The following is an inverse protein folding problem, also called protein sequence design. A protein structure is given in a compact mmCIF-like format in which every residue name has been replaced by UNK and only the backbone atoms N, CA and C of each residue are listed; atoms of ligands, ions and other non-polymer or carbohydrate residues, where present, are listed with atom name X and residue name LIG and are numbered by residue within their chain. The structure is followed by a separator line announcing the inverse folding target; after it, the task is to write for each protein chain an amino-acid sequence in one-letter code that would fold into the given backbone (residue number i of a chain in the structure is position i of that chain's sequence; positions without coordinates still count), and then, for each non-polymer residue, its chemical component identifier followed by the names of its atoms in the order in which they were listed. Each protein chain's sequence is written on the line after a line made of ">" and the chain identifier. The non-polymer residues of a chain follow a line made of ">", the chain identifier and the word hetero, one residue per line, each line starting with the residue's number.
data_IF_761848688293
#
_entry.id   IF_761848688293
#
_cell.length_a   1.000
_cell.length_b   1.000
_cell.length_c   1.000
_cell.angle_alpha   90.00
_cell.angle_beta   90.00
_cell.angle_gamma   90.00
#
_symmetry.space_group_name_H-M   'P 1'
#
loop_
_entity.id
_entity.type
_entity.pdbx_description
1 polymer ?
#
# COMPACT_ATOMS: atom_id res chain seq x y z
N UNK A 1 -16.78 15.74 15.94
CA UNK A 1 -16.58 14.46 15.73
C UNK A 1 -15.72 14.64 14.45
N UNK A 2 -14.64 14.01 14.18
CA UNK A 2 -13.82 14.10 12.86
C UNK A 2 -14.11 13.65 11.50
N UNK A 3 -14.00 13.93 10.31
CA UNK A 3 -14.42 13.69 9.14
C UNK A 3 -12.90 13.33 8.18
N UNK A 4 -13.11 11.75 8.20
CA UNK A 4 -12.30 11.23 7.40
C UNK A 4 -12.27 11.85 5.57
N UNK A 5 -10.84 11.87 5.31
CA UNK A 5 -11.51 12.64 3.79
C UNK A 5 -10.20 11.91 2.85
N UNK A 6 -10.45 11.06 1.44
CA UNK A 6 -9.67 11.14 0.72
C UNK A 6 -9.21 11.97 -0.17
N UNK A 7 -8.18 12.91 -0.09
CA UNK A 7 -7.80 13.42 -1.11
C UNK A 7 -6.99 13.19 -2.20
N UNK A 8 -6.95 13.39 -3.08
CA UNK A 8 -6.41 13.65 -4.24
C UNK A 8 -5.73 15.08 -4.68
N UNK A 9 -3.65 15.02 -5.09
CA UNK A 9 -3.61 16.32 -5.40
C UNK A 9 -2.32 16.13 -6.51
N UNK A 10 -1.87 17.06 -6.57
CA UNK A 10 -0.95 17.20 -7.89
C UNK A 10 0.65 16.50 -6.69
N UNK A 11 1.21 16.10 -7.26
CA UNK A 11 2.72 15.35 -7.04
C UNK A 11 3.57 16.57 -6.19
N UNK A 12 3.33 17.23 -6.08
CA UNK A 12 4.09 18.54 -5.48
C UNK A 12 3.62 18.44 -4.15
N UNK A 13 1.82 18.22 -4.11
CA UNK A 13 0.78 18.33 -2.62
C UNK A 13 0.06 19.16 -2.91
N UNK A 14 0.04 20.39 -4.19
CA UNK A 14 -0.37 21.17 -4.04
C UNK A 14 -2.30 20.39 -5.17
N UNK A 15 -3.20 21.81 -5.13
CA UNK A 15 -4.23 21.75 -5.73
C UNK A 15 -5.08 20.23 -5.25
N UNK A 16 -4.73 19.86 -3.74
CA UNK A 16 -5.52 19.13 -3.18
C UNK A 16 -6.98 19.27 -3.31
N UNK A 17 -7.90 18.45 -3.73
CA UNK A 17 -9.37 18.06 -3.72
C UNK A 17 -10.27 16.77 -3.31
N UNK A 18 -11.03 16.91 -2.34
CA UNK A 18 -11.81 16.02 -2.13
C UNK A 18 -12.49 14.51 -2.69
N UNK A 19 -11.59 13.76 -2.74
CA UNK A 19 -12.51 12.80 -3.70
C UNK A 19 -13.54 11.84 -2.92
N UNK A 20 -13.57 11.79 -1.51
CA UNK A 20 -14.66 11.05 -1.49
C UNK A 20 -14.41 11.89 1.08
N UNK A 21 -15.41 11.87 1.19
CA UNK A 21 -15.55 12.29 2.65
C UNK A 21 -16.44 10.87 3.53
N UNK A 22 -15.94 10.67 5.11
CA UNK A 22 -16.86 10.01 5.29
C UNK A 22 -16.94 10.50 6.66
N UNK A 23 -17.71 10.36 7.81
CA UNK A 23 -17.82 10.34 9.51
C UNK A 23 -17.27 9.19 10.03
N UNK A 24 -16.93 8.22 9.02
CA UNK A 24 -16.43 6.35 9.14
C UNK A 24 -15.01 6.42 9.11
N UNK A 25 -13.51 5.85 9.28
CA UNK A 25 -12.60 5.66 8.65
C UNK A 25 -12.52 5.56 6.95
N UNK A 26 -11.72 5.82 6.82
CA UNK A 26 -11.11 5.30 4.90
C UNK A 26 -9.77 5.26 5.37
N UNK A 27 -9.11 4.63 5.03
CA UNK A 27 -7.83 3.25 4.59
C UNK A 27 -7.56 2.96 3.49
N UNK A 28 -6.11 2.89 3.58
CA UNK A 28 -5.52 2.10 2.69
C UNK A 28 -5.70 2.17 0.97
N UNK A 29 -6.04 3.56 0.64
CA UNK A 29 -6.14 3.98 -0.60
C UNK A 29 -4.94 3.50 -1.52
N UNK A 30 -5.50 2.99 -2.82
CA UNK A 30 -4.57 2.25 -3.70
C UNK A 30 -4.91 3.04 -5.64
N UNK A 31 -4.84 3.40 -5.74
CA UNK A 31 -4.60 4.03 -7.44
C UNK A 31 -4.93 2.39 -8.27
N UNK A 32 -5.52 2.40 -9.57
CA UNK A 32 -5.19 1.27 -10.50
C UNK A 32 -4.16 2.04 -11.02
N UNK A 33 -3.48 1.05 -11.98
CA UNK A 33 -2.53 1.57 -13.05
C UNK A 33 -3.28 2.59 -13.86
N UNK A 34 -3.75 1.90 -14.62
CA UNK A 34 -4.87 2.82 -15.81
C UNK A 34 -5.25 4.53 -15.25
N UNK A 35 -5.07 4.87 -13.85
CA UNK A 35 -5.36 6.28 -12.94
C UNK A 35 -7.25 6.41 -13.56
N UNK A 36 -7.74 5.32 -13.57
CA UNK A 36 -9.15 5.26 -13.86
C UNK A 36 -9.73 5.33 -12.36
N UNK A 37 -9.04 4.43 -11.36
CA UNK A 37 -9.99 3.85 -10.41
C UNK A 37 -8.67 4.50 -8.85
N UNK A 38 -10.00 4.17 -7.80
CA UNK A 38 -8.93 3.88 -6.46
C UNK A 38 -9.65 3.02 -5.33
N UNK A 39 -8.98 2.27 -5.15
CA UNK A 39 -9.31 1.08 -4.42
C UNK A 39 -9.08 1.77 -2.66
N UNK A 40 -10.15 1.49 -1.91
CA UNK A 40 -9.92 1.56 -0.24
C UNK A 40 -10.88 1.22 0.70
N UNK A 41 -10.55 1.12 1.86
CA UNK A 41 -11.09 0.31 2.95
C UNK A 41 -11.86 1.37 3.76
N UNK A 42 -13.69 1.33 3.69
CA UNK A 42 -14.16 1.96 4.19
C UNK A 42 -14.96 1.47 5.64
N UNK A 43 -15.27 1.86 7.15
CA UNK A 43 -15.80 1.50 8.17
C UNK A 43 -17.20 1.88 8.03
N UNK A 44 -17.99 2.73 7.00
CA UNK A 44 -19.19 3.07 6.94
C UNK A 44 -20.11 2.00 7.15
N UNK A 45 -20.21 0.84 7.09
CA UNK A 45 -20.94 -0.14 7.11
C UNK A 45 -20.95 -0.81 8.61
N UNK A 46 -20.22 -0.28 9.36
CA UNK A 46 -19.70 -0.84 10.83
C UNK A 46 -18.84 -1.61 11.05
N UNK A 47 -18.18 -2.16 9.08
CA UNK A 47 -17.18 -3.13 9.30
C UNK A 47 -16.08 -2.44 8.24
N UNK A 48 -15.08 -3.49 8.52
CA UNK A 48 -13.80 -3.26 6.98
C UNK A 48 -14.63 -3.45 6.07
N UNK A 49 -14.74 -2.95 4.99
CA UNK A 49 -15.28 -3.26 3.65
C UNK A 49 -14.44 -2.69 2.27
N UNK A 50 -13.77 -3.39 1.34
CA UNK A 50 -13.18 -3.08 0.17
C UNK A 50 -13.91 -2.32 -0.91
N UNK A 51 -13.47 -0.98 -1.26
CA UNK A 51 -14.55 -0.98 -1.90
C UNK A 51 -13.62 -0.11 -3.50
N UNK A 52 -14.43 -0.08 -4.76
CA UNK A 52 -13.38 0.81 -5.41
C UNK A 52 -14.01 1.62 -6.30
N UNK A 53 -14.07 2.68 -6.65
CA UNK A 53 -14.32 3.88 -6.74
C UNK A 53 -14.04 4.75 -7.80
N UNK A 54 -14.64 5.04 -9.41
CA UNK A 54 -14.15 5.40 -10.55
C UNK A 54 -13.91 6.90 -10.11
N UNK A 55 -12.92 7.61 -10.45
CA UNK A 55 -12.71 8.80 -10.23
C UNK A 55 -13.36 9.67 -11.43
N UNK A 56 -14.03 9.54 -12.63
CA UNK A 56 -14.69 9.92 -13.53
C UNK A 56 -15.90 10.69 -13.05
N UNK A 57 -17.10 9.05 -12.90
CA UNK A 57 -18.23 9.10 -12.33
C UNK A 57 -18.48 9.25 -11.23
N UNK A 58 -17.76 8.99 -10.27
CA UNK A 58 -18.26 8.91 -8.79
C UNK A 58 -18.39 7.99 -8.50
N UNK A 59 -18.80 7.20 -8.97
CA UNK A 59 -19.60 5.94 -8.87
C UNK A 59 -18.69 4.51 -8.26
N UNK A 60 -19.23 4.06 -6.87
CA UNK A 60 -18.51 3.43 -6.16
C UNK A 60 -18.73 2.18 -6.37
N UNK A 61 -18.50 0.76 -5.77
CA UNK A 61 -18.90 -0.31 -6.09
C UNK A 61 -17.75 -0.89 -4.78
N UNK A 62 -18.95 -2.20 -4.20
CA UNK A 62 -18.60 -2.98 -3.09
C UNK A 62 -17.75 -4.05 -4.03
N UNK A 63 -16.50 -4.20 -3.80
CA UNK A 63 -15.54 -5.34 -4.00
C UNK A 63 -15.50 -6.46 -3.02
N UNK A 64 -14.93 -6.51 -1.92
CA UNK A 64 -15.16 -7.46 -1.08
C UNK A 64 -15.79 -6.65 0.56
N UNK A 65 -16.99 -7.58 0.87
CA UNK A 65 -17.55 -7.46 1.95
C UNK A 65 -18.12 -8.86 3.01
N UNK A 66 -16.84 -9.73 2.90
CA UNK A 66 -16.99 -10.89 3.86
C UNK A 66 -17.03 -10.88 4.75
N UNK A 67 -17.56 -12.25 5.23
CA UNK A 67 -17.48 -12.32 7.09
C UNK A 67 -15.65 -12.00 7.18
N UNK A 68 -15.49 -10.87 8.71
CA UNK A 68 -14.57 -10.84 9.27
C UNK A 68 -13.74 -9.24 8.74
N UNK A 69 -12.78 -9.40 8.57
CA UNK A 69 -11.61 -8.33 8.21
C UNK A 69 -11.91 -8.54 6.47
N UNK A 70 -12.03 -7.11 5.79
CA UNK A 70 -11.75 -6.96 4.20
C UNK A 70 -10.92 -5.51 3.97
N UNK A 71 -9.46 -5.86 3.61
CA UNK A 71 -8.33 -4.63 3.97
C UNK A 71 -7.38 -4.82 2.81
N UNK A 72 -6.56 -4.24 2.56
CA UNK A 72 -5.17 -4.18 2.12
C UNK A 72 -5.54 -4.22 0.71
N UNK A 73 -6.49 -3.18 -0.27
CA UNK A 73 -6.15 -3.73 -1.62
C UNK A 73 -5.42 -3.34 -2.35
N UNK A 74 -4.90 -4.18 -3.61
CA UNK A 74 -3.55 -3.87 -4.45
C UNK A 74 -4.20 -3.94 -5.46
N UNK A 75 -3.49 -3.00 -5.98
CA UNK A 75 -4.17 -3.54 -7.68
C UNK A 75 -3.09 -4.26 -8.81
N UNK A 76 -3.29 -5.54 -9.02
CA UNK A 76 -2.84 -6.15 -10.66
C UNK A 76 -2.47 -4.71 -11.54
N UNK A 77 -1.17 -4.94 -11.95
CA UNK A 77 -0.95 -4.02 -13.11
C UNK A 77 -1.90 -3.66 -14.37
N UNK A 78 -2.52 -5.24 -15.04
CA UNK A 78 -3.77 -4.98 -15.98
C UNK A 78 -5.15 -4.15 -15.09
N UNK A 79 -5.10 -3.63 -14.10
CA UNK A 79 -6.33 -3.13 -13.35
C UNK A 79 -7.20 -3.54 -13.19
N UNK A 80 -7.08 -5.60 -13.38
CA UNK A 80 -8.71 -6.18 -13.64
C UNK A 80 -8.32 -6.95 -12.13
N UNK A 81 -8.01 -7.07 -11.30
CA UNK A 81 -7.85 -7.71 -10.35
C UNK A 81 -7.13 -7.07 -8.60
N UNK A 82 -7.59 -7.04 -7.85
CA UNK A 82 -7.21 -6.68 -6.48
C UNK A 82 -6.43 -8.02 -5.56
N UNK A 83 -5.22 -7.98 -5.32
CA UNK A 83 -5.25 -8.37 -3.90
C UNK A 83 -5.40 -7.76 -3.08
N UNK A 84 -5.98 -8.78 -2.29
CA UNK A 84 -6.90 -8.30 -0.66
C UNK A 84 -6.34 -9.47 0.26
N UNK A 85 -6.50 -8.28 1.54
CA UNK A 85 -6.32 -9.64 3.10
C UNK A 85 -8.31 -9.77 3.45
N UNK A 86 -8.05 -11.00 3.47
CA UNK A 86 -9.27 -11.34 3.95
C UNK A 86 -9.65 -12.11 5.35
N UNK A 87 -9.90 -12.14 6.63
CA UNK A 87 -10.57 -13.18 7.76
C UNK A 87 -11.24 -14.08 7.68
N UNK A 88 -12.02 -14.26 6.27
CA UNK A 88 -13.52 -14.91 6.12
C UNK A 88 -13.27 -16.37 6.79
N UNK A 89 -12.07 -17.02 6.54
CA UNK A 89 -11.97 -18.77 7.29
C UNK A 89 -11.07 -19.04 7.95
N UNK A 90 -10.89 -17.51 9.19
CA UNK A 90 -10.50 -17.52 10.24
C UNK A 90 -9.28 -16.80 10.27
N UNK A 91 -8.12 -16.48 10.30
CA UNK A 91 -6.73 -15.96 10.00
C UNK A 91 -7.22 -15.53 9.13
N UNK A 92 -6.00 -14.00 9.00
CA UNK A 92 -6.25 -13.20 7.92
C UNK A 92 -4.82 -13.35 7.06
N UNK A 93 -5.67 -13.79 5.64
CA UNK A 93 -4.45 -14.54 4.76
C UNK A 93 -5.09 -13.67 3.12
N UNK A 94 -3.91 -13.39 2.21
CA UNK A 94 -3.76 -12.91 0.73
C UNK A 94 -5.39 -14.18 -0.30
N UNK A 95 -5.78 -13.36 -0.71
CA UNK A 95 -6.79 -13.77 -1.92
C UNK A 95 -7.00 -12.75 -2.83
N UNK A 96 -7.12 -13.08 -4.47
CA UNK A 96 -6.69 -12.75 -5.54
C UNK A 96 -8.69 -12.32 -5.83
N UNK A 97 -9.20 -10.86 -6.28
CA UNK A 97 -10.35 -10.91 -6.72
C UNK A 97 -10.65 -9.76 -7.54
N UNK A 98 -11.77 -10.13 -8.58
CA UNK A 98 -11.77 -9.40 -9.90
C UNK A 98 -11.94 -8.10 -9.33
N UNK A 99 -11.31 -6.66 -9.97
CA UNK A 99 -12.01 -5.75 -9.42
C UNK A 99 -13.27 -5.42 -9.51
N UNK A 100 -14.40 -5.99 -9.76
CA UNK A 100 -15.70 -5.86 -10.00
C UNK A 100 -16.10 -6.39 -9.31
N UNK A 101 -15.54 -6.96 -8.26
CA UNK A 101 -16.17 -8.39 -7.12
C UNK A 101 -16.50 -9.72 -7.43
N UNK A 102 -16.92 -10.04 -6.98
CA UNK A 102 -17.07 -11.46 -6.68
C UNK A 102 -16.45 -12.93 -6.32
N UNK A 103 -16.18 -13.96 -6.43
CA UNK A 103 -15.71 -15.09 -5.56
C UNK A 103 -14.04 -14.30 -5.55
N UNK A 104 -13.31 -14.62 -4.07
CA UNK A 104 -12.23 -14.74 -4.14
C UNK A 104 -11.39 -15.62 -3.97
N UNK A 105 -10.14 -16.18 -4.41
CA UNK A 105 -9.38 -17.08 -4.83
C UNK A 105 -8.16 -17.05 -3.83
N UNK A 106 -8.25 -18.26 -2.85
CA UNK A 106 -6.75 -17.90 -2.36
C UNK A 106 -5.28 -18.08 -2.71
N UNK A 107 -4.81 -17.27 -2.34
CA UNK A 107 -3.59 -16.70 -2.71
C UNK A 107 -2.72 -17.37 -2.40
N UNK A 108 -2.27 -17.15 -0.66
CA UNK A 108 -1.04 -17.47 0.41
C UNK A 108 -2.08 -17.67 1.81
N UNK A 109 -1.68 -18.98 2.39
CA UNK A 109 -2.11 -18.95 3.31
C UNK A 109 -0.87 -19.69 4.60
N UNK A 110 -1.06 -19.41 5.77
CA UNK A 110 0.05 -19.10 6.66
C UNK A 110 -0.92 -19.53 7.95
N UNK A 111 -0.11 -20.03 8.88
CA UNK A 111 -0.79 -20.04 10.27
C UNK A 111 -0.45 -18.49 10.97
N UNK A 112 -0.17 -17.62 10.50
CA UNK A 112 -0.05 -16.15 11.18
C UNK A 112 -0.44 -15.33 9.94
N UNK A 113 -0.73 -14.13 10.10
CA UNK A 113 -1.11 -13.21 9.44
C UNK A 113 -0.32 -12.72 7.81
N UNK A 114 -1.18 -12.88 7.07
CA UNK A 114 -0.54 -12.16 5.49
C UNK A 114 -1.69 -11.06 4.93
N UNK A 115 -0.68 -10.10 4.98
CA UNK A 115 -1.91 -8.76 4.60
C UNK A 115 -0.40 -7.71 3.79
N UNK A 116 -1.33 -6.76 3.36
CA UNK A 116 -0.03 -5.52 2.70
C UNK A 116 0.42 -5.77 1.27
N UNK A 117 -0.28 -6.36 0.61
CA UNK A 117 0.39 -6.94 -0.50
C UNK A 117 0.42 -5.90 -1.12
N UNK A 118 1.35 -6.16 -2.70
CA UNK A 118 1.78 -5.04 -3.63
C UNK A 118 2.18 -6.12 -4.62
N UNK A 119 1.45 -6.21 -6.13
CA UNK A 119 2.44 -6.44 -7.13
C UNK A 119 3.47 -6.00 -8.33
N UNK A 120 4.11 -7.43 -8.34
CA UNK A 120 5.54 -6.79 -9.45
C UNK A 120 4.91 -6.47 -10.36
N UNK A 121 5.46 -5.36 -11.56
CA UNK A 121 5.42 -4.32 -12.14
C UNK A 121 4.60 -5.65 -13.52
N UNK A 122 5.38 -7.24 -13.72
CA UNK A 122 5.36 -7.90 -14.47
C UNK A 122 3.73 -9.04 -14.69
N UNK A 123 3.31 -8.50 -13.22
CA UNK A 123 1.90 -9.36 -12.35
C UNK A 123 2.14 -10.98 -12.57
N UNK A 124 3.19 -11.23 -12.20
CA UNK A 124 3.80 -12.23 -12.02
C UNK A 124 3.43 -12.95 -10.60
N UNK A 125 4.10 -11.61 -9.50
CA UNK A 125 4.17 -12.03 -8.54
C UNK A 125 3.46 -11.19 -7.70
N UNK A 126 3.46 -11.74 -6.26
CA UNK A 126 3.04 -10.60 -5.29
C UNK A 126 3.71 -10.77 -4.01
N UNK A 127 3.99 -9.42 -3.66
CA UNK A 127 4.86 -9.24 -2.29
C UNK A 127 4.14 -8.85 -0.72
N UNK A 128 4.03 -9.51 0.25
CA UNK A 128 3.29 -9.04 1.29
C UNK A 128 4.11 -9.32 2.38
N UNK A 129 3.50 -8.96 3.22
CA UNK A 129 3.61 -9.06 4.94
C UNK A 129 3.36 -10.14 4.98
N UNK A 130 3.88 -11.05 5.98
CA UNK A 130 3.50 -11.81 6.51
C UNK A 130 4.41 -12.29 8.22
N UNK A 131 3.92 -12.79 9.40
CA UNK A 131 4.39 -13.01 10.42
C UNK A 131 4.61 -14.92 10.86
N UNK A 132 4.74 -15.61 9.48
CA UNK A 132 4.49 -16.85 9.88
C UNK A 132 5.96 -17.28 10.30
N UNK A 133 7.09 -16.77 10.12
CA UNK A 133 8.32 -16.93 10.27
C UNK A 133 8.48 -16.47 12.06
N UNK A 134 7.55 -15.62 12.39
CA UNK A 134 7.58 -15.45 14.09
C UNK A 134 8.04 -13.92 14.00
N UNK A 135 7.64 -13.08 13.20
CA UNK A 135 7.49 -11.51 13.20
C UNK A 135 7.58 -11.21 11.58
N UNK A 136 6.85 -10.10 11.48
CA UNK A 136 6.61 -9.16 10.24
C UNK A 136 7.85 -9.30 9.27
N UNK A 137 8.08 -10.13 8.26
CA UNK A 137 8.64 -10.09 7.39
C UNK A 137 8.08 -9.84 5.60
N UNK A 138 9.20 -9.78 4.63
CA UNK A 138 8.11 -9.61 3.11
C UNK A 138 8.67 -10.83 2.50
N UNK A 139 7.46 -11.24 1.96
CA UNK A 139 7.22 -13.13 1.03
C UNK A 139 6.88 -12.12 -0.43
N UNK A 140 7.31 -13.68 -1.08
CA UNK A 140 6.94 -13.21 -2.43
C UNK A 140 6.49 -14.78 -3.13
N UNK A 141 5.11 -14.40 -3.52
CA UNK A 141 4.39 -15.29 -3.90
C UNK A 141 4.38 -15.15 -5.49
N UNK A 142 4.29 -16.65 -6.12
CA UNK A 142 3.79 -16.59 -7.87
C UNK A 142 2.11 -16.30 -7.64
N UNK A 143 1.68 -15.21 -8.55
CA UNK A 143 -0.04 -14.85 -8.71
C UNK A 143 -0.71 -16.42 -9.17
N UNK A 144 -0.09 -17.17 -9.51
CA UNK A 144 -0.85 -18.83 -10.08
C UNK A 144 -0.56 -19.67 -8.45
N UNK A 145 0.01 -18.80 -7.59
CA UNK A 145 0.06 -19.73 -6.42
C UNK A 145 1.25 -20.17 -6.14
N UNK A 146 1.64 -21.34 -4.83
CA UNK A 146 2.65 -22.19 -5.10
C UNK A 146 2.83 -21.63 -3.54
N UNK A 147 4.40 -21.76 -3.56
CA UNK A 147 4.73 -21.37 -2.00
C UNK A 147 5.44 -20.63 -1.67
N UNK A 148 5.21 -19.64 -0.50
CA UNK A 148 5.68 -18.05 -0.13
C UNK A 148 7.20 -17.86 -0.28
N UNK A 149 8.50 -17.43 -0.48
CA UNK A 149 9.31 -17.01 -0.34
C UNK A 149 9.74 -15.73 0.31
N UNK A 150 10.65 -15.92 1.44
CA UNK A 150 11.04 -14.66 2.62
C UNK A 150 11.78 -13.98 1.41
N UNK A 151 11.64 -12.55 1.96
CA UNK A 151 12.65 -11.50 1.04
C UNK A 151 13.12 -10.73 1.72
N UNK A 152 12.99 -10.30 2.77
CA UNK A 152 13.53 -9.37 3.91
C UNK A 152 14.18 -10.25 4.83
N UNK A 153 15.28 -10.00 5.42
CA UNK A 153 16.56 -11.06 5.98
C UNK A 153 17.03 -10.19 7.12
N UNK A 154 17.25 -8.78 6.97
CA UNK A 154 17.94 -7.77 7.55
C UNK A 154 16.88 -7.09 9.08
N UNK A 155 16.92 -7.23 10.07
CA UNK A 155 15.57 -6.49 11.08
C UNK A 155 14.86 -7.30 11.30
N UNK A 156 14.40 -7.39 12.37
CA UNK A 156 13.51 -7.98 12.79
C UNK A 156 11.58 -7.82 12.22
N UNK A 157 11.87 -6.57 11.82
CA UNK A 157 10.02 -6.29 11.60
C UNK A 157 10.58 -5.34 10.36
N UNK A 158 9.71 -5.87 8.95
CA UNK A 158 9.83 -5.09 7.78
C UNK A 158 8.21 -5.39 7.19
N UNK A 159 7.83 -4.12 7.07
CA UNK A 159 6.30 -4.22 6.68
C UNK A 159 5.90 -3.29 5.33
N UNK A 160 5.00 -3.03 4.99
CA UNK A 160 4.61 -1.72 3.70
C UNK A 160 4.78 -1.62 2.58
N UNK A 161 5.53 -3.11 1.67
CA UNK A 161 6.46 -3.09 0.06
C UNK A 161 5.80 -2.20 -0.52
N UNK A 162 6.14 -1.43 -1.10
CA UNK A 162 6.23 -0.76 -2.53
C UNK A 162 6.98 -1.33 -3.64
N UNK A 163 6.78 -1.80 -4.39
CA UNK A 163 7.71 -2.20 -5.64
C UNK A 163 7.92 -0.88 -6.44
N UNK A 164 9.05 -1.01 -7.65
CA UNK A 164 9.37 0.35 -8.28
C UNK A 164 8.53 -0.04 -9.74
N UNK A 165 8.55 0.64 -10.51
CA UNK A 165 7.40 0.34 -11.91
C UNK A 165 8.47 -0.19 -12.97
N UNK A 166 10.13 -0.33 -12.44
CA UNK A 166 10.77 -0.82 -13.37
C UNK A 166 11.06 -2.26 -12.99
N UNK A 167 10.30 -2.55 -11.53
CA UNK A 167 10.85 -3.92 -11.12
C UNK A 167 11.78 -4.26 -10.63
N UNK A 168 12.75 -3.08 -10.51
CA UNK A 168 14.17 -3.04 -9.20
C UNK A 168 14.53 -3.52 -8.36
N UNK A 169 13.48 -2.19 -7.49
CA UNK A 169 13.60 -1.80 -6.22
C UNK A 169 13.08 -1.68 -5.66
N UNK A 170 12.24 -2.52 -4.26
CA UNK A 170 11.15 -2.61 -3.37
C UNK A 170 11.65 -1.34 -2.24
N UNK A 171 10.82 -0.49 -1.80
CA UNK A 171 10.70 0.49 -0.54
C UNK A 171 9.83 -0.13 0.39
N UNK A 172 10.04 -0.55 1.95
CA UNK A 172 9.52 -0.55 2.98
C UNK A 172 9.83 -0.11 4.30
N UNK A 173 9.05 -0.37 4.94
CA UNK A 173 9.43 0.25 6.75
C UNK A 173 10.13 -1.39 7.13
N UNK A 174 10.78 -0.71 7.83
CA UNK A 174 11.96 -1.54 8.69
C UNK A 174 12.26 -0.80 9.99
N UNK A 175 12.23 -1.06 11.17
CA UNK A 175 12.22 -0.89 12.54
C UNK A 175 13.96 -0.91 12.80
N UNK A 176 14.31 0.44 12.57
CA UNK A 176 15.66 0.68 13.22
C UNK A 176 15.85 2.05 13.94
N UNK A 177 15.98 1.60 14.78
CA UNK A 177 15.86 2.79 15.84
C UNK A 177 14.63 4.01 15.48
N UNK A 178 13.68 3.62 15.39
CA UNK A 178 12.12 4.16 14.74
C UNK A 178 11.91 3.23 14.05
N UNK A 179 10.78 3.89 13.08
CA UNK A 179 9.89 3.61 12.03
C UNK A 179 11.01 3.96 10.64
N UNK A 180 11.31 3.14 9.82
CA UNK A 180 12.15 4.23 8.55
C UNK A 180 11.79 3.34 7.15
N UNK A 181 11.78 4.27 5.97
CA UNK A 181 12.03 4.04 4.75
C UNK A 181 13.10 3.31 4.68
N UNK A 182 13.31 1.98 4.30
CA UNK A 182 14.45 1.53 3.44
C UNK A 182 14.16 0.96 1.84
N UNK A 183 15.03 1.40 1.06
CA UNK A 183 14.95 0.49 -0.58
C UNK A 183 15.89 -0.70 -0.41
N UNK A 184 15.56 -1.88 -0.86
CA UNK A 184 16.42 -2.72 -1.16
C UNK A 184 16.36 -2.77 -3.13
N UNK A 185 17.66 -3.47 -3.34
CA UNK A 185 17.92 -3.46 -4.57
C UNK A 185 17.26 -5.06 -4.86
N UNK A 186 16.21 -5.65 -5.47
CA UNK A 186 15.68 -6.64 -5.74
C UNK A 186 16.63 -7.79 -6.83
N UNK A 187 17.47 -7.48 -7.14
CA UNK A 187 18.84 -8.92 -8.11
C UNK A 187 19.66 -8.86 -7.21
N UNK A 188 20.56 -7.64 -6.40
CA UNK A 188 21.43 -7.70 -5.36
C UNK A 188 21.01 -8.24 -4.03
N UNK A 189 20.11 -7.53 -3.74
CA UNK A 189 19.11 -8.07 -2.25
C UNK A 189 20.17 -6.78 -1.43
N UNK A 190 20.93 -5.86 -1.67
CA UNK A 190 21.33 -4.74 -0.82
C UNK A 190 20.77 -3.70 -0.70
N UNK A 191 20.01 -3.62 0.64
CA UNK A 191 19.49 -2.65 1.57
C UNK A 191 19.75 -1.00 2.00
N UNK A 192 19.26 -0.15 1.62
CA UNK A 192 19.48 1.58 2.07
C UNK A 192 18.82 1.95 3.01
N UNK A 193 19.02 2.60 4.11
CA UNK A 193 17.82 3.43 4.65
C UNK A 193 18.38 4.56 4.02
N UNK A 194 16.89 5.22 3.75
CA UNK A 194 16.59 6.47 2.80
C UNK A 194 15.81 7.61 3.51
N UNK A 195 15.64 7.42 4.74
CA UNK A 195 14.72 8.41 5.77
C UNK A 195 15.55 8.65 7.13
N UNK A 196 15.60 9.56 7.10
CA UNK A 196 16.22 9.88 8.77
C UNK A 196 15.09 10.55 9.93
N UNK A 197 13.90 10.25 9.54
CA UNK A 197 12.65 10.28 10.50
C UNK A 197 12.79 8.92 11.32
N UNK A 198 11.72 8.82 12.22
CA UNK A 198 11.53 7.93 12.85
C UNK A 198 10.05 7.23 12.88
N UNK A 199 9.74 8.10 12.45
CA UNK A 199 7.51 7.39 12.51
C UNK A 199 7.31 7.53 10.83
N UNK A 200 7.78 6.75 10.14
CA UNK A 200 7.54 6.79 8.61
C UNK A 200 6.83 5.64 8.81
N UNK A 201 5.46 6.02 7.43
CA UNK A 201 4.56 5.16 7.30
C UNK A 201 4.32 4.98 5.63
N UNK A 202 4.01 3.77 5.24
CA UNK A 202 3.67 3.34 3.69
C UNK A 202 4.38 4.18 2.49
N UNK A 203 5.47 3.87 2.59
CA UNK A 203 6.17 4.29 1.05
C UNK A 203 5.37 3.63 0.19
N UNK A 204 5.15 4.56 -1.14
CA UNK A 204 4.97 4.18 -2.39
C UNK A 204 5.67 5.10 -3.04
N UNK A 205 6.23 4.02 -4.43
CA UNK A 205 7.20 4.45 -5.40
C UNK A 205 5.97 5.69 -6.29
N UNK A 206 7.12 6.66 -6.85
CA UNK A 206 6.36 7.46 -8.38
C UNK A 206 6.42 6.31 -8.89
N UNK A 207 5.75 6.52 -10.22
CA UNK A 207 5.94 6.32 -11.45
C UNK A 207 7.45 6.25 -12.12
N UNK A 208 8.21 7.18 -11.85
CA UNK A 208 9.08 7.45 -12.32
C UNK A 208 10.37 6.51 -11.70
N UNK A 209 9.95 5.73 -10.34
CA UNK A 209 10.80 4.06 -9.79
C UNK A 209 12.16 5.14 -9.73
N UNK A 210 12.17 6.56 -9.18
CA UNK A 210 13.33 7.68 -8.64
C UNK A 210 13.01 7.98 -7.27
N UNK A 211 11.88 8.65 -6.92
CA UNK A 211 10.94 9.06 -6.01
C UNK A 211 10.00 8.10 -4.64
N UNK A 212 10.23 8.45 -4.04
CA UNK A 212 9.12 7.61 -2.77
C UNK A 212 8.24 8.77 -1.77
N UNK A 213 7.49 8.83 -1.98
CA UNK A 213 6.54 9.25 -0.86
C UNK A 213 6.30 8.42 0.14
N UNK A 214 6.10 8.93 1.72
CA UNK A 214 5.82 8.36 2.52
C UNK A 214 5.54 9.25 3.57
N UNK A 215 4.29 8.84 4.40
CA UNK A 215 3.84 10.08 5.97
C UNK A 215 4.45 9.98 7.16
N UNK A 216 4.93 10.70 7.76
CA UNK A 216 6.23 10.56 9.07
C UNK A 216 5.41 11.57 9.45
N UNK A 217 6.05 11.43 11.25
CA UNK A 217 5.79 12.47 12.33
C UNK A 217 7.06 13.49 12.36
N UNK A 218 6.99 14.79 11.88
CA UNK A 218 7.84 15.31 12.90
C UNK A 218 7.55 16.73 13.95
N UNK A 219 8.33 17.26 14.42
CA UNK A 219 8.14 18.35 16.04
C UNK A 219 7.15 19.04 15.34
N UNK A 220 7.08 19.55 14.28
CA UNK A 220 5.55 20.03 13.18
C UNK A 220 4.05 19.67 13.47
N UNK A 221 4.13 18.42 13.61
CA UNK A 221 3.34 16.93 13.27
C UNK A 221 3.39 16.37 12.34
N UNK A 222 2.10 15.85 11.58
CA UNK A 222 2.31 14.84 10.46
C UNK A 222 2.67 15.47 9.37
N UNK A 223 3.34 14.67 8.52
CA UNK A 223 3.90 15.55 7.34
C UNK A 223 3.90 14.58 5.76
N UNK A 224 3.68 14.87 4.69
CA UNK A 224 3.99 14.13 3.64
C UNK A 224 5.50 14.28 2.98
N UNK A 225 5.95 13.30 3.09
CA UNK A 225 7.27 13.77 2.57
C UNK A 225 7.89 12.87 1.50
N UNK A 226 8.58 13.31 0.38
CA UNK A 226 9.45 12.97 -0.80
C UNK A 226 10.77 12.36 -0.47
N UNK A 227 11.19 11.31 -0.71
CA UNK A 227 12.76 10.95 -0.85
C UNK A 227 13.41 10.36 -2.04
N UNK A 228 14.35 11.08 -2.47
CA UNK A 228 14.94 9.53 -3.48
C UNK A 228 15.30 8.35 -3.28
N UNK A 229 15.37 7.52 -4.31
CA UNK A 229 15.84 5.96 -4.23
C UNK A 229 16.99 5.93 -2.90
N UNK A 230 17.88 6.49 -3.57
CA UNK A 230 19.40 6.99 -2.83
C UNK A 230 19.41 8.00 -1.29
N UNK A 231 17.99 8.55 -0.84
CA UNK A 231 18.27 9.30 0.21
C UNK A 231 18.76 10.42 0.36
N UNK A 232 19.12 11.12 -0.89
CA UNK A 232 19.80 12.25 -1.12
C UNK A 232 18.83 13.63 -1.51
N UNK A 233 18.14 13.13 -1.93
CA UNK A 233 16.97 14.44 -1.89
C UNK A 233 15.33 14.24 -0.84
N UNK A 234 15.53 15.00 -0.15
CA UNK A 234 14.07 14.65 0.62
C UNK A 234 13.56 16.51 0.35
N UNK A 235 12.13 16.16 0.15
CA UNK A 235 11.42 17.36 0.07
C UNK A 235 9.91 16.81 0.89
N UNK A 236 9.73 18.08 1.55
CA UNK A 236 8.47 18.36 2.29
C UNK A 236 7.29 18.67 1.33
N UNK A 237 6.23 17.82 1.02
CA UNK A 237 5.10 18.15 0.29
C UNK A 237 4.46 19.41 0.96
N UNK A 238 3.91 20.25 0.11
CA UNK A 238 2.54 20.73 0.38
C UNK A 238 1.37 20.05 1.09
N UNK A 239 0.96 20.38 1.95
CA UNK A 239 -0.40 19.66 3.19
C UNK A 239 -0.90 20.65 3.34
N UNK A 240 -2.08 19.67 3.63
CA UNK A 240 -3.32 20.62 4.58
C UNK A 240 -3.36 20.27 6.00
N UNK A 241 -3.54 21.42 6.93
CA UNK A 241 -3.24 21.07 8.64
C UNK A 241 -4.41 19.68 8.78
N UNK A 242 -4.04 18.62 9.61
CA UNK A 242 -4.61 17.42 10.19
C UNK A 242 -3.53 16.15 10.02
N UNK A 243 -4.17 15.46 10.48
CA UNK A 243 -3.71 13.89 10.38
C UNK A 243 -3.92 13.38 9.00
N UNK A 244 -2.47 13.45 8.22
CA UNK A 244 -2.33 13.03 6.95
C UNK A 244 -1.59 11.69 6.76
N UNK A 245 -2.28 10.58 6.40
CA UNK A 245 -1.64 9.31 6.71
C UNK A 245 -1.97 8.78 5.16
N UNK A 246 -0.75 7.38 4.89
CA UNK A 246 -1.20 6.53 3.93
C UNK A 246 -1.33 7.07 2.56
N UNK A 247 -0.06 7.79 2.21
CA UNK A 247 -0.03 8.82 0.98
C UNK A 247 -0.22 6.95 -0.25
N UNK A 248 -0.26 7.03 -1.27
CA UNK A 248 0.07 6.66 -3.10
C UNK A 248 0.33 7.47 -3.99
N UNK A 249 1.06 7.14 -4.43
CA UNK A 249 1.19 7.79 -6.16
C UNK A 249 0.35 7.36 -6.85
N UNK A 250 -0.78 8.36 -7.61
CA UNK A 250 -0.94 7.86 -8.98
C UNK A 250 -0.25 7.55 -9.72
N UNK A 251 -0.45 6.84 -10.79
CA UNK A 251 0.30 6.63 -12.26
C UNK A 251 0.16 8.08 -13.13
N UNK A 252 1.42 7.69 -14.11
CA UNK A 252 1.61 9.21 -14.63
C UNK A 252 0.49 9.42 -15.71
N UNK A 253 -0.36 10.60 -15.40
CA UNK A 253 -1.78 10.76 -16.36
C UNK A 253 -0.62 10.92 -17.77
N UNK A 254 -1.96 10.01 -18.48
CA UNK A 254 -1.60 9.80 -20.05
C UNK A 254 -2.27 11.37 -20.63
#
# INVERSE_FOLDING_TARGET
>A
GGRYTLWVADADGENAQAALSSRQSIISPAWSPDGSKLAYVSFESGKPVVYVHDVRSGQRRVVANFRGSNSAPAWSPDSRTLAVTLSKDGGSQLYLIPSTGGEPRLLSRSAGIDTEATFSPDGGSVYFVSDRGGSPQIYRIATSGGEAKRVTFQGGYNISPSISADGRSMAYITRSGGYKVAVMDLQSGTVNLVTDTAHDEKPSFAPNSKMIVYATRTASGEALMTTSIDGKIKTRLAGRSGDIREPAWAPMGR
#
